data_IF_317965989300
#
_entry.id   IF_317965989300
#
_cell.length_a   1.000
_cell.length_b   1.000
_cell.length_c   1.000
_cell.angle_alpha   90.00
_cell.angle_beta   90.00
_cell.angle_gamma   90.00
#
_symmetry.space_group_name_H-M   'P 1'
#
loop_
_entity.id
_entity.type
_entity.pdbx_description
1 polymer ?
#
# COMPACT_ATOMS: atom_id res chain seq x y z
N UNK A 1 5.43 -10.07 -14.24
CA UNK A 1 5.16 -10.70 -13.45
C UNK A 1 4.70 -9.85 -12.55
N UNK A 2 3.08 -10.13 -12.21
CA UNK A 2 2.97 -8.92 -10.66
C UNK A 2 3.21 -10.01 -9.35
N UNK A 3 3.23 -9.28 -8.19
CA UNK A 3 2.95 -9.78 -6.63
C UNK A 3 1.80 -11.07 -6.82
N UNK A 4 0.83 -9.96 -6.93
CA UNK A 4 -0.61 -11.13 -7.16
C UNK A 4 -0.77 -12.03 -7.26
N UNK A 5 0.39 -12.49 -8.50
CA UNK A 5 0.05 -13.76 -9.05
C UNK A 5 0.87 -14.68 -8.02
N UNK A 6 1.89 -14.44 -7.39
CA UNK A 6 2.73 -15.37 -6.78
C UNK A 6 1.87 -15.90 -5.10
N UNK A 7 1.31 -14.56 -4.40
CA UNK A 7 0.99 -14.94 -3.10
C UNK A 7 0.03 -16.12 -3.03
N UNK A 8 -1.04 -16.19 -4.07
CA UNK A 8 -2.46 -16.80 -3.95
C UNK A 8 -2.99 -16.70 -2.32
N UNK A 9 -3.75 -17.17 -2.12
CA UNK A 9 -4.41 -17.40 -0.82
C UNK A 9 -3.77 -17.86 0.26
N UNK A 10 -2.47 -17.49 0.51
CA UNK A 10 -2.05 -18.69 1.70
C UNK A 10 -2.56 -18.05 3.13
N UNK A 11 -2.81 -17.19 3.27
CA UNK A 11 -4.10 -16.94 4.55
C UNK A 11 -5.40 -16.61 4.25
N UNK A 12 -5.62 -17.46 3.83
CA UNK A 12 -7.29 -17.35 3.33
C UNK A 12 -8.24 -16.38 3.56
N UNK A 13 -7.34 -15.48 2.49
CA UNK A 13 -7.85 -14.15 1.90
C UNK A 13 -8.91 -15.15 0.95
N UNK A 14 -9.55 -13.65 0.36
CA UNK A 14 -9.90 -14.19 -1.00
C UNK A 14 -9.57 -13.29 -1.79
N UNK A 15 -9.19 -13.32 -3.04
CA UNK A 15 -9.03 -12.53 -4.28
C UNK A 15 -10.19 -12.12 -4.62
N UNK A 16 -9.95 -10.81 -4.93
CA UNK A 16 -11.39 -9.59 -5.23
C UNK A 16 -10.91 -8.94 -6.60
N UNK A 17 -11.65 -9.22 -7.94
CA UNK A 17 -11.51 -8.68 -8.89
C UNK A 17 -11.97 -7.22 -8.95
N UNK A 18 -11.46 -5.82 -9.88
CA UNK A 18 -11.96 -4.96 -9.09
C UNK A 18 -11.25 -3.29 -10.61
N UNK A 19 -11.70 -3.22 -11.32
CA UNK A 19 -11.26 -2.57 -12.67
C UNK A 19 -10.13 -3.08 -13.35
N UNK A 20 -10.77 -4.58 -13.90
CA UNK A 20 -9.91 -5.36 -14.59
C UNK A 20 -8.23 -5.46 -13.39
N UNK A 21 -8.35 -5.53 -12.07
CA UNK A 21 -7.28 -6.00 -11.77
C UNK A 21 -7.69 -6.91 -10.53
N UNK A 22 -6.79 -7.80 -10.18
CA UNK A 22 -7.13 -8.71 -9.13
C UNK A 22 -6.46 -8.39 -7.56
N UNK A 23 -7.47 -7.95 -6.52
CA UNK A 23 -6.85 -7.82 -5.23
C UNK A 23 -6.79 -9.10 -4.30
N UNK A 24 -5.93 -8.74 -3.47
CA UNK A 24 -5.57 -10.51 -2.84
C UNK A 24 -6.63 -10.27 -2.13
N UNK A 25 -7.29 -8.95 -1.32
CA UNK A 25 -8.97 -9.17 0.00
C UNK A 25 -9.45 -7.96 -0.34
N UNK A 26 -11.25 -8.51 0.08
CA UNK A 26 -12.13 -7.27 -0.06
C UNK A 26 -11.45 -6.23 0.21
N UNK A 27 -11.14 -5.56 1.52
CA UNK A 27 -10.62 -4.84 1.70
C UNK A 27 -9.59 -3.85 1.11
N UNK A 28 -8.66 -4.65 0.08
CA UNK A 28 -7.94 -3.92 -0.59
C UNK A 28 -8.62 -3.53 -1.75
N UNK A 29 -9.08 -4.39 -2.13
CA UNK A 29 -10.21 -3.93 -3.18
C UNK A 29 -11.34 -2.69 -3.35
N UNK A 30 -11.84 -2.78 -1.99
CA UNK A 30 -12.86 -1.59 -1.22
C UNK A 30 -11.84 -0.35 -1.59
N UNK A 31 -10.41 -0.33 -0.89
CA UNK A 31 -9.67 0.60 -0.56
C UNK A 31 -9.65 1.29 -2.46
N UNK A 32 -9.01 0.62 -3.37
CA UNK A 32 -9.00 1.16 -4.77
C UNK A 32 -10.22 1.92 -5.06
N UNK A 33 -11.64 1.48 -4.44
CA UNK A 33 -12.97 2.17 -4.75
C UNK A 33 -13.08 3.51 -3.95
N UNK A 34 -12.43 3.30 -3.19
CA UNK A 34 -12.75 4.41 -2.37
C UNK A 34 -11.61 5.69 -2.76
N UNK A 35 -10.66 5.33 -3.51
CA UNK A 35 -9.43 6.07 -4.21
C UNK A 35 -10.23 6.26 -5.62
N UNK A 36 -10.53 5.85 -5.97
CA UNK A 36 -11.17 6.23 -7.44
C UNK A 36 -12.53 6.91 -7.09
N UNK A 37 -13.11 7.31 -6.25
CA UNK A 37 -14.19 7.86 -5.96
C UNK A 37 -13.40 9.46 -5.52
N UNK A 38 -12.10 8.88 -4.63
CA UNK A 38 -11.44 10.44 -4.07
C UNK A 38 -10.68 10.99 -5.43
N UNK A 39 -10.92 10.70 -6.62
CA UNK A 39 -10.36 10.96 -8.01
C UNK A 39 -11.21 11.86 -8.18
N UNK A 40 -12.52 11.25 -8.27
CA UNK A 40 -13.48 11.71 -9.21
C UNK A 40 -14.28 13.38 -7.96
N UNK A 41 -13.88 13.41 -6.99
CA UNK A 41 -13.98 13.92 -6.06
C UNK A 41 -13.16 15.16 -6.13
N UNK A 42 -12.60 14.70 -7.28
CA UNK A 42 -10.65 16.27 -6.87
C UNK A 42 -10.27 15.62 -5.39
N UNK A 43 -10.35 15.11 -4.92
CA UNK A 43 -9.60 14.99 -3.44
C UNK A 43 -8.39 14.75 -3.26
N UNK A 44 -7.96 13.44 -4.56
CA UNK A 44 -6.55 13.30 -5.09
C UNK A 44 -6.21 13.41 -6.54
N UNK A 45 -4.98 13.38 -6.67
CA UNK A 45 -4.48 13.55 -8.09
C UNK A 45 -4.74 11.95 -9.04
N UNK A 46 -4.29 11.26 -8.28
CA UNK A 46 -3.71 9.55 -8.81
C UNK A 46 -3.29 8.78 -7.59
N UNK A 47 -3.45 7.45 -8.50
CA UNK A 47 -2.79 6.31 -7.00
C UNK A 47 -2.35 5.28 -8.04
N UNK A 48 -0.83 4.71 -7.56
CA UNK A 48 -0.50 3.56 -8.05
C UNK A 48 -0.92 2.51 -7.44
N UNK A 49 -0.81 0.93 -7.82
CA UNK A 49 -0.29 -0.15 -6.51
C UNK A 49 0.51 -0.81 -6.75
N UNK A 50 0.80 -1.64 -6.04
CA UNK A 50 1.42 -3.22 -6.00
C UNK A 50 3.14 -2.35 -6.74
N UNK A 51 3.57 -0.87 -5.93
CA UNK A 51 4.61 -0.60 -5.97
C UNK A 51 5.97 -1.22 -5.23
N UNK A 52 6.92 -1.98 -6.53
CA UNK A 52 7.96 -2.42 -5.63
C UNK A 52 9.13 -1.11 -4.73
N UNK A 53 9.28 -1.24 -3.75
CA UNK A 53 10.36 -0.68 -2.72
C UNK A 53 11.70 -1.52 -2.66
N UNK A 54 12.77 -0.61 -3.16
CA UNK A 54 14.10 -1.49 -2.52
C UNK A 54 14.34 -1.46 -0.99
N UNK A 55 14.21 -1.88 -0.42
CA UNK A 55 15.03 -1.77 0.85
C UNK A 55 16.15 -1.98 0.69
N UNK A 56 16.90 -0.69 1.49
CA UNK A 56 18.52 -0.25 1.41
C UNK A 56 18.26 -0.33 3.12
N UNK A 57 19.56 -0.88 3.17
CA UNK A 57 20.30 0.12 4.64
C UNK A 57 21.68 0.27 3.96
N UNK A 58 22.29 1.48 4.81
CA UNK A 58 23.68 2.40 4.10
C UNK A 58 23.97 1.68 2.82
N UNK A 59 23.13 2.09 1.78
CA UNK A 59 23.20 1.84 0.47
C UNK A 59 23.21 -0.19 0.26
N UNK A 60 23.27 -0.76 1.16
CA UNK A 60 23.14 -2.19 0.52
C UNK A 60 21.41 -2.85 0.69
N UNK A 61 21.35 -3.61 -0.56
CA UNK A 61 19.68 -3.75 -0.43
C UNK A 61 19.63 -5.33 0.54
N UNK A 62 18.88 -4.58 1.28
CA UNK A 62 18.24 -5.37 2.16
C UNK A 62 17.22 -6.67 1.33
N UNK A 63 15.98 -6.21 1.26
CA UNK A 63 14.58 -7.17 0.75
C UNK A 63 14.14 -5.84 0.06
N UNK A 64 13.20 -6.25 -0.80
CA UNK A 64 11.68 -5.72 -1.77
C UNK A 64 11.21 -5.65 -0.72
N UNK A 65 10.04 -4.34 -1.02
CA UNK A 65 9.04 -4.62 -0.73
C UNK A 65 7.67 -4.04 -1.44
N UNK A 66 6.64 -4.55 -1.92
CA UNK A 66 5.68 -4.16 -2.58
C UNK A 66 4.45 -3.49 -1.37
N UNK A 67 4.64 -2.31 -1.54
CA UNK A 67 3.45 -0.96 -0.73
C UNK A 67 2.17 -1.39 -1.61
N UNK A 68 1.39 -1.55 -0.91
CA UNK A 68 -0.17 -1.61 -1.89
C UNK A 68 -0.45 -0.35 -2.77
N UNK A 69 -0.21 1.03 -2.01
CA UNK A 69 -1.21 2.05 -2.84
C UNK A 69 0.10 3.00 -2.46
N UNK A 70 0.46 3.85 -3.61
CA UNK A 70 0.91 5.11 -3.25
C UNK A 70 0.07 6.06 -4.14
N UNK A 71 -0.36 6.88 -3.14
CA UNK A 71 -1.59 7.66 -3.17
C UNK A 71 -0.63 9.22 -3.86
N UNK A 72 -1.08 9.98 -4.84
CA UNK A 72 -0.54 11.06 -5.26
C UNK A 72 -1.49 12.34 -4.74
N UNK A 73 -0.95 12.75 -4.31
CA UNK A 73 -1.63 13.75 -3.85
C UNK A 73 -1.72 15.06 -4.57
N UNK A 74 -2.85 15.83 -4.33
CA UNK A 74 -2.62 17.78 -5.15
C UNK A 74 -1.46 18.23 -5.14
N UNK A 75 -1.05 18.15 -3.60
CA UNK A 75 -0.26 19.37 -3.69
C UNK A 75 1.08 18.76 -4.26
N UNK A 76 1.27 17.55 -4.52
CA UNK A 76 2.77 16.65 -5.30
C UNK A 76 3.11 15.56 -4.50
N UNK A 77 2.77 15.40 -2.64
CA UNK A 77 3.57 14.71 -1.80
C UNK A 77 2.51 13.49 -2.27
N UNK A 78 3.36 12.59 -1.84
CA UNK A 78 2.85 11.39 -1.72
C UNK A 78 1.98 10.17 -0.73
N UNK A 79 1.42 9.95 -0.73
CA UNK A 79 1.22 8.69 0.57
C UNK A 79 1.30 7.35 0.39
N UNK A 80 2.05 6.57 1.14
CA UNK A 80 2.68 5.18 0.85
C UNK A 80 1.80 4.04 1.52
N UNK A 81 0.61 3.84 1.18
CA UNK A 81 -0.65 2.99 2.03
C UNK A 81 -0.27 1.49 2.05
N UNK A 82 -0.31 0.99 3.12
CA UNK A 82 -0.49 0.08 3.02
C UNK A 82 -1.97 -0.86 3.70
N UNK A 83 -2.49 -1.71 3.17
CA UNK A 83 -3.79 -1.95 3.75
C UNK A 83 -4.01 -3.24 4.67
N UNK A 84 -4.12 -3.31 5.46
CA UNK A 84 -3.88 -4.48 6.54
C UNK A 84 -4.81 -5.35 6.68
N UNK A 85 -5.16 -6.34 6.99
CA UNK A 85 -5.87 -7.42 7.60
C UNK A 85 -5.48 -8.04 8.45
N UNK A 86 -4.37 -8.84 8.31
CA UNK A 86 -3.99 -9.57 8.80
C UNK A 86 -2.25 -9.49 8.78
N UNK A 87 -1.45 -9.39 9.89
CA UNK A 87 -0.35 -9.20 10.26
C UNK A 87 0.33 -9.91 10.22
N UNK A 88 1.36 -10.20 9.35
CA UNK A 88 2.59 -11.73 10.02
C UNK A 88 3.78 -11.00 10.51
N UNK A 89 4.43 -11.49 11.11
CA UNK A 89 5.76 -11.52 11.70
C UNK A 89 6.99 -10.73 10.12
N UNK A 90 7.00 -11.69 9.22
CA UNK A 90 7.72 -11.02 8.35
C UNK A 90 6.90 -9.41 7.38
N UNK A 91 6.04 -9.01 7.79
CA UNK A 91 5.74 -7.66 7.22
C UNK A 91 5.73 -6.84 8.27
N UNK A 92 5.43 -6.85 9.46
CA UNK A 92 6.02 -6.54 10.08
C UNK A 92 7.55 -6.01 10.33
N UNK A 93 8.55 -7.38 10.57
CA UNK A 93 9.70 -6.57 10.14
C UNK A 93 9.79 -5.70 9.04
N UNK A 94 9.65 -5.89 7.61
CA UNK A 94 9.82 -5.34 6.33
C UNK A 94 9.22 -4.09 6.62
N UNK A 95 7.82 -3.66 7.73
CA UNK A 95 7.68 -2.49 7.95
C UNK A 95 8.30 -1.45 8.49
N UNK A 96 8.92 -2.33 9.41
CA UNK A 96 9.74 -1.63 10.60
C UNK A 96 10.96 -0.67 9.63
N UNK A 97 11.39 -1.95 8.48
CA UNK A 97 12.68 -1.20 7.84
C UNK A 97 12.43 -0.38 7.48
N UNK A 98 11.20 -0.41 6.75
CA UNK A 98 10.29 0.74 5.48
C UNK A 98 10.20 2.45 6.53
N UNK A 99 9.93 2.16 7.64
CA UNK A 99 9.83 3.36 8.57
C UNK A 99 11.20 3.49 8.61
N UNK A 100 11.88 3.26 9.26
CA UNK A 100 13.17 3.44 9.94
C UNK A 100 14.22 4.34 8.63
N UNK A 101 13.83 3.78 7.44
CA UNK A 101 14.90 4.74 6.40
C UNK A 101 13.47 5.39 5.41
N UNK A 102 12.55 5.28 5.71
CA UNK A 102 11.63 6.13 4.56
C UNK A 102 12.53 7.47 4.08
N UNK A 103 12.75 8.31 5.36
CA UNK A 103 12.66 9.56 5.16
C UNK A 103 14.74 9.55 4.37
N UNK A 104 15.02 8.54 4.68
CA UNK A 104 16.16 8.81 3.54
C UNK A 104 16.44 8.30 2.12
N UNK A 105 15.92 7.16 2.61
CA UNK A 105 15.62 6.68 1.13
C UNK A 105 14.15 7.00 0.05
N UNK A 106 13.63 7.39 0.41
CA UNK A 106 11.90 7.12 -0.25
C UNK A 106 11.66 8.95 -0.58
N UNK A 107 11.59 9.32 1.00
CA UNK A 107 10.91 10.79 0.61
C UNK A 107 11.41 12.03 -0.25
N UNK A 108 10.60 12.29 -0.76
CA UNK A 108 11.17 13.38 -1.69
C UNK A 108 10.32 14.94 -1.68
N UNK A 109 9.21 14.79 -1.18
CA UNK A 109 8.49 15.91 -1.10
C UNK A 109 8.51 16.01 1.20
N UNK A 110 8.35 16.97 1.56
CA UNK A 110 8.12 17.35 2.86
C UNK A 110 7.04 16.74 3.44
N UNK A 111 6.03 16.52 2.66
CA UNK A 111 4.16 15.94 3.28
C UNK A 111 4.49 14.29 2.83
N UNK A 112 5.13 13.60 2.17
CA UNK A 112 5.41 12.73 1.98
C UNK A 112 5.66 11.17 2.83
N UNK A 113 4.47 10.67 2.69
CA UNK A 113 3.99 9.78 4.07
C UNK A 113 3.78 8.25 4.06
N UNK A 114 4.21 7.43 5.57
CA UNK A 114 3.80 6.09 5.07
C UNK A 114 2.42 6.17 6.45
N UNK A 115 1.27 5.09 5.63
CA UNK A 115 -0.18 5.18 6.38
C UNK A 115 -0.72 3.97 6.23
N UNK A 116 -1.03 2.77 7.03
CA UNK A 116 -1.51 1.56 7.37
C UNK A 116 -2.88 1.71 7.85
N UNK A 117 -3.85 1.26 6.90
CA UNK A 117 -5.15 1.11 6.95
C UNK A 117 -5.81 -0.71 7.44
N UNK A 118 -6.28 0.11 8.48
CA UNK A 118 -6.32 -1.37 9.19
C UNK A 118 -7.82 -1.63 8.90
N UNK A 119 -8.17 -3.18 8.82
CA UNK A 119 -9.50 -3.45 8.86
C UNK A 119 -10.61 -3.29 10.23
N UNK A 120 -9.57 -2.74 11.34
CA UNK A 120 -10.31 -2.22 12.49
C UNK A 120 -10.81 -1.00 12.62
N UNK A 121 -9.79 0.15 11.94
CA UNK A 121 -10.55 1.21 11.82
C UNK A 121 -11.07 1.72 10.48
N UNK A 122 -10.56 1.44 9.30
CA UNK A 122 -11.39 1.38 8.31
C UNK A 122 -12.53 0.62 7.96
N UNK A 123 -12.53 -0.37 8.33
CA UNK A 123 -14.31 -1.34 8.01
C UNK A 123 -15.57 -1.33 8.52
N UNK A 124 -15.06 -0.12 10.14
CA UNK A 124 -16.31 -0.12 10.64
C UNK A 124 -16.90 1.32 10.03
N UNK A 125 -15.99 2.32 8.80
CA UNK A 125 -16.67 3.00 8.31
C UNK A 125 -17.04 3.16 7.17
N UNK A 126 -16.30 1.50 6.84
CA UNK A 126 -17.01 1.42 5.13
C UNK A 126 -18.59 1.22 4.89
N UNK A 127 -19.29 0.35 5.65
CA UNK A 127 -20.30 -0.07 6.01
C UNK A 127 -21.51 1.02 5.25
#
# INVERSE_FOLDING_TARGET
>A
MTYLQKSGNKYHSKSTAYAGNVYHSKLEAGYAQELDLRIKAKDIKSWDRQVKLDLKIDGQHITNYYIDFIIHHNDGSREFTEVKGFETELWRMKWKILEATFDKEFKEHPDDRLTVIKQSSWGRNWR
#
